data_IF_341714211801
#
_entry.id   IF_341714211801
#
_cell.length_a   1.000
_cell.length_b   1.000
_cell.length_c   1.000
_cell.angle_alpha   90.00
_cell.angle_beta   90.00
_cell.angle_gamma   90.00
#
_symmetry.space_group_name_H-M   'P 1'
#
loop_
_entity.id
_entity.type
_entity.pdbx_description
1 polymer ?
#
# COMPACT_ATOMS: atom_id res chain seq x y z
N UNK A 1 24.49 -12.30 -9.77
CA UNK A 1 24.31 -13.40 -8.47
C UNK A 1 25.36 -12.39 -7.25
N UNK A 2 24.88 -12.01 -6.78
CA UNK A 2 25.39 -11.09 -5.73
C UNK A 2 24.61 -11.43 -4.27
N UNK A 3 25.31 -12.57 -3.27
CA UNK A 3 24.86 -13.06 -2.15
C UNK A 3 24.54 -11.89 -1.19
N UNK A 4 23.38 -11.15 -1.23
CA UNK A 4 22.76 -10.17 -0.39
C UNK A 4 23.21 -10.74 0.93
N UNK A 5 23.74 -10.04 1.88
CA UNK A 5 23.70 -10.30 3.11
C UNK A 5 22.21 -10.64 3.68
N UNK A 6 21.79 -10.81 4.77
CA UNK A 6 20.54 -11.19 5.80
C UNK A 6 20.44 -10.13 6.66
N UNK A 7 21.21 -8.66 6.46
CA UNK A 7 20.64 -7.61 7.16
C UNK A 7 19.88 -7.04 6.18
N UNK A 8 18.68 -6.44 6.64
CA UNK A 8 17.46 -5.36 6.31
C UNK A 8 17.27 -5.54 4.86
N UNK A 9 16.14 -6.59 4.14
CA UNK A 9 15.56 -6.12 3.49
C UNK A 9 14.28 -5.52 3.53
N UNK A 10 14.17 -4.65 4.46
CA UNK A 10 12.46 -3.98 4.37
C UNK A 10 12.23 -3.18 3.13
N UNK A 11 11.17 -4.05 2.91
CA UNK A 11 10.52 -3.49 1.38
C UNK A 11 10.13 -4.08 0.40
N UNK A 12 9.36 -5.69 0.69
CA UNK A 12 8.67 -6.59 0.47
C UNK A 12 7.59 -6.02 0.11
N UNK A 13 7.03 -4.93 -0.31
CA UNK A 13 5.26 -4.57 -0.55
C UNK A 13 5.08 -4.44 -1.88
N UNK A 14 4.83 -5.46 -2.25
CA UNK A 14 4.29 -5.71 -4.01
C UNK A 14 3.57 -4.41 -4.09
N UNK A 15 3.85 -3.85 -5.09
CA UNK A 15 3.36 -2.37 -5.53
C UNK A 15 2.92 -3.03 -6.93
N UNK A 16 1.89 -2.52 -7.35
CA UNK A 16 0.87 -2.81 -8.33
C UNK A 16 1.89 -2.55 -9.82
N UNK A 17 0.83 -3.11 -10.63
CA UNK A 17 1.94 -3.23 -12.14
C UNK A 17 1.33 -1.51 -12.86
N UNK A 18 1.09 -1.89 -13.90
CA UNK A 18 0.59 -0.90 -14.80
C UNK A 18 -0.83 -0.49 -15.16
N UNK A 19 -1.84 -1.61 -14.08
CA UNK A 19 -3.06 -1.68 -14.81
C UNK A 19 -4.17 -0.35 -14.32
N UNK A 20 -4.76 -0.03 -14.53
CA UNK A 20 -5.82 1.18 -13.35
C UNK A 20 -6.41 0.48 -12.76
N UNK A 21 -7.48 1.10 -11.59
CA UNK A 21 -8.41 0.98 -10.50
C UNK A 21 -9.34 0.46 -11.82
N UNK A 22 -10.28 -1.00 -10.91
CA UNK A 22 -11.34 -1.49 -12.17
C UNK A 22 -12.43 -1.37 -10.85
N UNK A 23 -13.78 -1.02 -11.47
CA UNK A 23 -14.92 -1.13 -11.23
C UNK A 23 -15.12 -3.02 -11.06
N UNK A 24 -14.95 -3.77 -10.35
CA UNK A 24 -15.40 -5.13 -10.24
C UNK A 24 -16.42 -5.76 -11.23
N UNK A 25 -17.31 -4.57 -10.31
CA UNK A 25 -19.00 -5.16 -11.00
C UNK A 25 -19.33 -5.35 -12.50
N UNK A 26 -18.47 -4.07 -12.72
CA UNK A 26 -18.63 -4.14 -14.46
C UNK A 26 -17.89 -5.02 -15.27
N UNK A 27 -17.20 -5.79 -14.45
CA UNK A 27 -16.23 -6.80 -15.18
C UNK A 27 -16.97 -8.29 -15.53
N UNK A 28 -18.23 -8.99 -14.63
CA UNK A 28 -18.65 -9.83 -14.21
C UNK A 28 -20.31 -10.27 -15.84
N UNK A 29 -20.95 -11.29 -15.67
CA UNK A 29 -21.79 -11.53 -16.31
C UNK A 29 -23.09 -10.93 -15.59
N UNK A 30 -23.96 -10.18 -16.32
CA UNK A 30 -25.01 -9.38 -16.70
C UNK A 30 -25.26 -8.73 -15.25
N UNK A 31 -25.66 -7.12 -14.76
CA UNK A 31 -25.64 -7.04 -13.33
C UNK A 31 -27.01 -6.66 -12.14
N UNK A 32 -27.43 -8.50 -12.55
CA UNK A 32 -28.90 -8.66 -12.13
C UNK A 32 -29.38 -9.17 -10.52
N UNK A 33 -27.70 -9.28 -10.13
CA UNK A 33 -27.48 -10.06 -8.49
C UNK A 33 -27.50 -8.87 -8.05
N UNK A 34 -28.70 -8.68 -6.40
CA UNK A 34 -28.33 -8.37 -5.28
C UNK A 34 -27.17 -8.38 -5.08
N UNK A 35 -26.29 -9.65 -4.81
CA UNK A 35 -25.14 -9.73 -3.91
C UNK A 35 -24.46 -10.06 -5.46
N UNK A 36 -22.90 -9.84 -5.15
CA UNK A 36 -22.12 -9.71 -5.59
C UNK A 36 -21.16 -10.50 -5.06
N UNK A 37 -20.25 -11.65 -5.47
CA UNK A 37 -18.97 -12.05 -4.48
C UNK A 37 -17.87 -12.51 -5.87
N UNK A 38 -16.78 -11.10 -5.09
CA UNK A 38 -15.35 -11.13 -5.62
C UNK A 38 -14.00 -11.90 -4.69
N UNK A 39 -13.66 -12.75 -5.30
CA UNK A 39 -12.56 -13.33 -5.74
C UNK A 39 -11.13 -12.85 -6.24
N UNK A 40 -9.86 -11.63 -4.97
CA UNK A 40 -8.75 -10.94 -5.75
C UNK A 40 -7.85 -11.65 -5.13
N UNK A 41 -6.77 -12.15 -6.03
CA UNK A 41 -5.72 -12.77 -5.76
C UNK A 41 -4.09 -12.34 -6.15
N UNK A 42 -3.84 -11.65 -5.21
CA UNK A 42 -2.66 -10.89 -5.63
C UNK A 42 -2.55 -9.46 -5.89
N UNK A 43 -3.47 -8.99 -5.67
CA UNK A 43 -4.07 -7.40 -4.97
C UNK A 43 -2.96 -6.58 -4.83
N UNK A 44 -2.28 -6.74 -3.86
CA UNK A 44 -1.44 -6.16 -2.98
C UNK A 44 -1.60 -4.69 -2.38
N UNK A 45 -2.81 -4.20 -2.92
CA UNK A 45 -3.36 -2.82 -2.46
C UNK A 45 -4.81 -2.46 -2.60
N UNK A 46 -5.60 -2.14 -2.26
CA UNK A 46 -7.44 -2.27 -2.19
C UNK A 46 -7.58 -0.95 -3.24
N UNK A 47 -7.12 -0.76 -4.27
CA UNK A 47 -7.58 -0.02 -5.30
C UNK A 47 -8.52 -0.64 -6.14
N UNK A 48 -8.80 -1.56 -6.11
CA UNK A 48 -10.24 -2.24 -6.93
C UNK A 48 -11.25 -2.14 -5.97
N UNK A 49 -11.15 -2.75 -4.92
CA UNK A 49 -12.30 -2.53 -4.06
C UNK A 49 -12.48 -1.27 -3.40
N UNK A 50 -11.62 -0.08 -3.53
CA UNK A 50 -12.17 0.88 -3.13
C UNK A 50 -12.93 2.04 -4.83
N UNK A 51 -12.31 1.18 -5.32
CA UNK A 51 -13.21 1.57 -7.03
C UNK A 51 -14.26 0.73 -7.21
N UNK A 52 -14.47 0.11 -6.71
CA UNK A 52 -16.03 -0.99 -6.55
C UNK A 52 -16.70 -0.70 -5.52
N UNK A 53 -16.92 0.25 -3.97
CA UNK A 53 -17.38 0.29 -3.36
C UNK A 53 -17.59 1.54 -3.54
N UNK A 54 -17.34 2.36 -4.94
CA UNK A 54 -16.95 3.61 -5.08
C UNK A 54 -17.95 3.86 -5.66
N UNK A 55 -18.79 2.46 -6.37
CA UNK A 55 -19.59 2.62 -7.30
C UNK A 55 -20.99 1.56 -7.48
N UNK A 56 -20.48 1.29 -5.69
CA UNK A 56 -21.80 0.64 -5.56
C UNK A 56 -23.39 0.63 -5.20
N UNK A 57 -23.94 0.49 -5.59
CA UNK A 57 -25.91 1.05 -5.34
C UNK A 57 -26.04 0.75 -4.04
N UNK A 58 -27.26 1.53 -2.90
CA UNK A 58 -26.85 1.00 -1.39
C UNK A 58 -27.98 -0.64 -1.29
N UNK A 59 -28.45 -0.82 -2.29
CA UNK A 59 -29.37 -2.21 -2.66
C UNK A 59 -28.34 -3.24 -2.70
N UNK A 60 -27.04 -2.94 -3.20
CA UNK A 60 -26.13 -3.95 -3.37
C UNK A 60 -25.14 -4.33 -2.64
N UNK A 61 -25.18 -6.00 -2.44
CA UNK A 61 -24.41 -6.66 -1.12
C UNK A 61 -22.97 -7.08 -1.99
N UNK A 62 -21.93 -6.54 -1.78
CA UNK A 62 -20.75 -6.80 -2.06
C UNK A 62 -19.71 -7.84 -1.38
N UNK A 63 -19.37 -9.16 -0.91
CA UNK A 63 -18.20 -9.83 -0.45
C UNK A 63 -17.39 -10.33 -1.44
N UNK A 64 -16.06 -9.49 -0.62
CA UNK A 64 -14.61 -9.66 -1.44
C UNK A 64 -13.81 -10.37 -0.44
N UNK A 65 -13.26 -11.31 -1.20
CA UNK A 65 -12.38 -12.49 -0.65
C UNK A 65 -11.04 -11.93 -1.25
N UNK A 66 -10.05 -11.92 -0.32
CA UNK A 66 -8.83 -11.41 -0.77
C UNK A 66 -7.51 -12.53 -0.09
N UNK A 67 -6.91 -12.85 -0.84
CA UNK A 67 -5.55 -14.16 -0.59
C UNK A 67 -4.30 -13.27 -1.57
N UNK A 68 -3.58 -13.34 -0.22
CA UNK A 68 -2.28 -12.63 -0.66
C UNK A 68 -1.16 -13.31 -0.07
N UNK A 69 0.14 -13.55 -0.59
CA UNK A 69 1.23 -14.00 -0.59
C UNK A 69 2.25 -13.69 1.34
N UNK A 70 1.46 -12.60 1.95
CA UNK A 70 1.85 -12.21 3.04
C UNK A 70 0.64 -11.63 4.05
N UNK A 71 0.83 -11.64 4.93
CA UNK A 71 0.56 -11.52 6.25
C UNK A 71 0.50 -9.98 6.48
N UNK A 72 1.76 -8.95 5.87
CA UNK A 72 2.58 -7.72 6.15
C UNK A 72 0.84 -7.15 4.79
N UNK A 73 1.40 -7.65 3.89
CA UNK A 73 0.58 -6.95 2.79
C UNK A 73 -1.08 -7.41 2.68
N UNK A 74 -1.54 -7.97 3.80
CA UNK A 74 -3.02 -7.96 4.21
C UNK A 74 -3.06 -7.19 5.33
N UNK A 75 -2.29 -6.75 5.93
CA UNK A 75 -2.36 -5.55 7.19
C UNK A 75 -2.49 -4.40 6.42
N UNK A 76 -1.54 -4.56 5.82
CA UNK A 76 -1.43 -2.96 4.36
C UNK A 76 -2.74 -2.91 3.75
N UNK A 77 -3.44 -3.93 3.30
CA UNK A 77 -4.59 -3.27 2.84
C UNK A 77 -5.31 -3.14 3.71
N UNK A 78 -5.58 -3.78 4.67
CA UNK A 78 -6.87 -3.62 5.97
C UNK A 78 -6.38 -2.31 6.58
N UNK A 79 -5.16 -1.81 6.80
CA UNK A 79 -5.19 -0.24 7.20
C UNK A 79 -5.74 0.75 5.96
N UNK A 80 -4.64 0.26 4.93
CA UNK A 80 -5.27 1.34 3.78
C UNK A 80 -7.21 1.74 3.32
N UNK A 81 -7.56 0.29 3.63
CA UNK A 81 -8.77 0.68 3.80
C UNK A 81 -9.69 0.76 4.94
N UNK A 82 -8.88 0.88 6.04
CA UNK A 82 -9.77 1.50 7.69
C UNK A 82 -9.52 3.05 7.60
N UNK A 83 -8.49 3.34 7.14
CA UNK A 83 -8.16 4.91 6.36
C UNK A 83 -9.64 5.48 5.63
N UNK A 84 -9.34 4.83 4.35
CA UNK A 84 -10.47 5.09 3.63
C UNK A 84 -11.88 5.30 4.31
N UNK A 85 -12.30 3.94 4.52
CA UNK A 85 -13.83 4.35 5.70
C UNK A 85 -13.86 4.50 6.43
N UNK A 86 -13.09 5.25 7.07
CA UNK A 86 -13.21 6.55 8.57
C UNK A 86 -14.47 7.70 7.64
N UNK A 87 -15.70 7.71 8.59
CA UNK A 87 -16.64 8.13 8.68
C UNK A 87 -15.89 10.04 8.46
N UNK A 88 -16.65 10.33 7.41
CA UNK A 88 -16.54 12.00 7.32
C UNK A 88 -16.52 12.91 8.23
N UNK A 89 -17.63 12.29 9.40
CA UNK A 89 -17.61 13.30 10.60
C UNK A 89 -16.46 13.20 11.35
N UNK A 90 -15.56 12.04 11.73
CA UNK A 90 -14.79 12.00 12.09
C UNK A 90 -13.16 12.24 11.61
N UNK A 91 -12.74 12.29 10.14
CA UNK A 91 -11.91 12.70 9.47
C UNK A 91 -12.13 13.40 8.13
N UNK A 92 -11.96 14.49 7.84
CA UNK A 92 -12.64 15.43 6.60
C UNK A 92 -11.49 14.59 5.16
N UNK A 93 -12.44 14.77 4.02
CA UNK A 93 -12.05 14.01 2.93
C UNK A 93 -10.43 14.47 2.71
N UNK A 94 -10.29 15.85 2.72
CA UNK A 94 -8.53 15.89 1.96
C UNK A 94 -7.75 15.51 3.31
N UNK A 95 -7.93 15.52 4.87
CA UNK A 95 -6.97 14.97 5.78
C UNK A 95 -7.21 13.31 5.28
N UNK A 96 -8.23 13.06 5.25
CA UNK A 96 -8.41 11.26 5.04
C UNK A 96 -7.22 11.05 3.52
N UNK A 97 -7.29 11.64 2.31
CA UNK A 97 -6.69 11.86 1.75
C UNK A 97 -5.10 11.93 1.63
N UNK A 98 -4.76 12.69 2.43
CA UNK A 98 -3.21 12.96 2.59
C UNK A 98 -2.86 11.84 3.30
N UNK A 99 -3.33 11.32 4.27
CA UNK A 99 -3.12 10.44 5.41
C UNK A 99 -3.15 9.06 4.64
N UNK A 100 -4.00 8.92 3.69
CA UNK A 100 -4.12 7.76 2.96
C UNK A 100 -2.79 7.60 2.11
N UNK A 101 -2.15 8.98 1.07
CA UNK A 101 -1.65 8.77 0.33
C UNK A 101 0.07 9.16 1.16
N UNK A 102 -0.09 9.38 2.54
CA UNK A 102 1.29 8.73 3.05
C UNK A 102 1.77 7.97 3.55
N UNK A 103 0.41 7.11 3.82
CA UNK A 103 0.16 5.46 4.25
C UNK A 103 1.02 4.49 3.05
N UNK A 104 0.27 4.76 1.73
CA UNK A 104 0.05 4.58 0.69
C UNK A 104 1.89 4.29 -0.03
N UNK A 105 2.21 5.63 -0.24
CA UNK A 105 3.23 5.76 -0.89
C UNK A 105 4.98 6.24 -0.48
N UNK A 106 4.62 6.92 0.80
CA UNK A 106 5.75 7.53 1.45
C UNK A 106 6.75 6.82 2.38
N UNK A 107 8.43 6.52 2.34
CA UNK A 107 8.82 5.98 3.31
C UNK A 107 8.63 6.67 4.40
N UNK A 108 8.75 7.94 4.51
CA UNK A 108 8.70 8.44 5.96
C UNK A 108 7.59 9.54 6.05
N UNK A 109 7.12 9.80 7.26
CA UNK A 109 5.58 10.53 7.50
C UNK A 109 5.11 11.63 8.47
N UNK A 110 4.06 12.15 8.04
CA UNK A 110 4.19 13.51 9.11
C UNK A 110 3.50 12.69 10.56
N UNK A 111 3.85 13.72 11.64
CA UNK A 111 3.43 13.57 12.90
C UNK A 111 1.68 13.06 13.03
N UNK A 112 1.23 13.31 12.45
CA UNK A 112 -0.13 13.34 12.53
C UNK A 112 -0.73 12.15 11.90
N UNK A 113 -0.24 12.13 10.44
CA UNK A 113 -0.31 10.78 9.52
C UNK A 113 0.17 9.74 10.71
N UNK A 114 1.17 9.47 11.48
CA UNK A 114 1.69 8.30 12.27
C UNK A 114 0.72 8.06 13.62
N UNK A 115 -0.03 9.54 14.22
CA UNK A 115 -0.71 8.99 15.20
C UNK A 115 -1.92 8.14 14.59
N UNK A 116 -2.56 8.79 13.07
CA UNK A 116 -3.40 7.84 12.60
C UNK A 116 -3.06 6.44 12.25
N UNK A 117 -2.20 6.37 11.81
CA UNK A 117 -1.60 4.99 11.76
C UNK A 117 -1.66 4.06 13.55
N UNK A 118 -1.22 4.81 14.60
CA UNK A 118 -0.99 4.38 15.83
C UNK A 118 -2.55 3.64 16.27
N UNK A 119 -3.70 4.83 16.36
CA UNK A 119 -5.18 4.40 16.55
C UNK A 119 -5.72 3.03 15.53
N UNK A 120 -5.69 3.49 14.16
CA UNK A 120 -6.04 3.04 13.03
C UNK A 120 -5.25 1.09 13.31
N UNK A 121 -4.33 0.97 13.68
CA UNK A 121 -3.80 -0.34 14.04
C UNK A 121 -3.97 -0.93 15.25
N UNK A 122 -4.24 -0.11 16.38
CA UNK A 122 -4.58 -0.48 17.93
C UNK A 122 -6.09 -1.05 17.49
N UNK A 123 -7.45 -0.66 16.62
CA UNK A 123 -8.49 -1.16 16.71
C UNK A 123 -8.26 -2.09 15.54
N UNK A 124 -7.35 -2.25 13.97
CA UNK A 124 -7.32 -3.40 13.44
C UNK A 124 -6.75 -4.84 14.41
N UNK A 125 -5.91 -4.19 14.95
CA UNK A 125 -5.48 -5.57 16.11
C UNK A 125 -6.61 -5.84 16.82
N UNK A 126 -7.48 -5.19 17.54
CA UNK A 126 -8.61 -5.67 18.25
C UNK A 126 -9.36 -6.57 17.51
N UNK A 127 -10.07 -6.03 16.14
CA UNK A 127 -10.94 -6.49 15.33
C UNK A 127 -10.52 -8.10 14.60
N UNK A 128 -9.09 -8.50 14.30
CA UNK A 128 -8.44 -9.33 14.00
C UNK A 128 -8.96 -10.80 14.94
N UNK A 129 -8.44 -9.97 16.60
CA UNK A 129 -8.59 -11.34 17.79
C UNK A 129 -9.76 -11.11 18.02
N UNK A 130 -10.92 -10.42 17.89
CA UNK A 130 -12.24 -10.87 18.54
C UNK A 130 -12.65 -11.99 17.78
N UNK A 131 -13.69 -12.35 18.16
CA UNK A 131 -15.09 -13.63 17.78
C UNK A 131 -15.97 -12.90 17.26
N UNK A 132 -16.69 -13.41 16.10
CA UNK A 132 -17.55 -13.15 15.25
C UNK A 132 -19.16 -12.58 16.15
N UNK A 133 -18.41 -12.82 17.43
CA UNK A 133 -19.97 -12.14 18.18
C UNK A 133 -19.91 -11.12 18.63
N UNK A 134 -18.46 -10.92 19.01
CA UNK A 134 -17.78 -10.12 19.37
C UNK A 134 -17.37 -8.61 18.29
N UNK A 135 -17.47 -9.24 16.96
CA UNK A 135 -16.84 -8.61 16.13
C UNK A 135 -17.63 -6.74 15.89
N UNK A 136 -16.29 -5.79 16.50
CA UNK A 136 -16.19 -4.56 16.04
C UNK A 136 -16.11 -3.32 14.66
N UNK A 137 -16.17 -4.78 13.65
CA UNK A 137 -15.83 -4.35 12.53
C UNK A 137 -17.14 -5.14 11.67
N UNK A 138 -18.33 -4.80 11.21
CA UNK A 138 -19.30 -5.09 10.45
C UNK A 138 -18.53 -6.07 8.81
N UNK A 139 -17.48 -5.05 8.33
CA UNK A 139 -16.99 -5.48 6.95
C UNK A 139 -15.86 -6.12 7.18
N UNK A 140 -15.40 -6.86 8.31
CA UNK A 140 -14.45 -7.69 8.20
C UNK A 140 -14.49 -9.02 8.80
N UNK A 141 -14.29 -9.78 8.03
CA UNK A 141 -14.41 -11.09 8.31
C UNK A 141 -13.06 -11.57 8.07
N UNK A 142 -12.98 -12.36 9.66
CA UNK A 142 -11.64 -13.41 9.57
C UNK A 142 -11.74 -14.68 9.87
N UNK A 143 -12.81 -14.87 9.52
CA UNK A 143 -13.45 -16.75 9.53
C UNK A 143 -12.21 -18.08 9.21
N UNK A 144 -11.92 -17.24 7.36
CA UNK A 144 -11.32 -18.20 6.77
C UNK A 144 -9.69 -17.76 7.23
N UNK A 145 -8.99 -17.24 8.14
CA UNK A 145 -8.04 -17.16 8.44
C UNK A 145 -7.82 -18.30 9.69
N UNK A 146 -6.35 -18.82 9.48
CA UNK A 146 -5.65 -19.61 10.36
C UNK A 146 -5.80 -19.10 11.80
N UNK A 147 -5.59 -19.81 13.26
CA UNK A 147 -5.05 -18.80 13.73
C UNK A 147 -3.76 -18.25 14.35
N UNK A 148 -3.15 -18.92 13.33
CA UNK A 148 -1.75 -18.64 13.17
C UNK A 148 -1.20 -17.43 12.04
N UNK A 149 -2.18 -16.68 11.18
CA UNK A 149 -2.27 -15.82 10.63
C UNK A 149 -2.67 -15.16 10.90
N UNK A 150 -3.68 -14.83 12.30
CA UNK A 150 -4.43 -13.59 12.93
C UNK A 150 -3.75 -13.59 13.99
N UNK A 151 -2.68 -14.13 14.48
CA UNK A 151 -1.83 -13.55 15.56
C UNK A 151 -0.67 -12.84 15.00
N UNK A 152 0.13 -13.27 13.89
CA UNK A 152 0.75 -12.78 13.21
C UNK A 152 0.60 -11.35 12.29
N UNK A 153 -1.25 -11.05 11.80
CA UNK A 153 -1.63 -9.99 11.82
C UNK A 153 -1.80 -9.03 13.03
N UNK A 154 -2.20 -10.08 14.15
CA UNK A 154 -2.22 -8.80 15.36
C UNK A 154 -0.56 -8.57 15.80
N UNK A 155 0.50 -9.23 15.69
CA UNK A 155 1.85 -8.81 15.69
C UNK A 155 2.19 -7.78 15.08
N UNK A 156 1.51 -7.80 14.07
CA UNK A 156 2.08 -6.26 12.72
C UNK A 156 1.68 -5.26 13.17
N UNK A 157 0.25 -5.36 13.50
CA UNK A 157 -0.38 -4.18 13.71
C UNK A 157 -0.16 -3.48 15.30
N UNK A 158 0.31 -4.36 16.28
CA UNK A 158 1.27 -4.02 17.67
C UNK A 158 2.16 -3.57 17.49
N UNK A 159 3.02 -3.81 16.38
CA UNK A 159 4.68 -3.35 15.57
C UNK A 159 4.29 -1.72 15.33
N UNK A 160 3.34 -1.67 14.75
CA UNK A 160 2.83 -0.17 14.00
C UNK A 160 2.32 0.76 15.25
N UNK A 161 1.81 0.12 16.22
CA UNK A 161 1.54 0.87 16.88
C UNK A 161 1.93 1.37 18.15
N UNK A 162 3.26 0.78 18.09
CA UNK A 162 4.36 1.30 19.03
C UNK A 162 5.09 2.06 18.69
N UNK A 163 5.55 3.19 19.82
CA UNK A 163 6.58 4.59 19.71
C UNK A 163 7.36 4.02 19.67
N UNK A 164 8.47 4.97 18.65
CA UNK A 164 9.77 5.23 18.34
C UNK A 164 10.78 5.18 19.65
N UNK A 165 10.16 5.60 20.61
CA UNK A 165 11.28 5.47 22.09
C UNK A 165 11.47 3.62 22.93
N UNK A 166 10.07 3.09 22.14
CA UNK A 166 10.22 1.53 22.76
C UNK A 166 11.05 0.66 22.00
N UNK A 167 12.12 1.05 20.89
CA UNK A 167 12.79 0.18 20.23
C UNK A 167 13.92 0.53 20.21
N UNK A 168 15.05 -0.14 21.28
CA UNK A 168 16.36 0.24 21.41
C UNK A 168 17.24 0.59 20.09
N UNK A 169 16.92 0.34 18.75
CA UNK A 169 17.04 1.41 17.23
C UNK A 169 16.28 1.84 16.34
N UNK A 170 15.57 2.62 16.23
CA UNK A 170 14.98 2.66 15.22
C UNK A 170 15.55 2.70 13.86
N UNK A 171 14.75 2.15 12.96
CA UNK A 171 15.04 1.87 11.78
C UNK A 171 14.87 3.33 11.15
N UNK A 172 15.95 3.74 10.64
CA UNK A 172 16.33 4.95 9.36
C UNK A 172 15.60 4.47 8.09
N UNK A 173 14.93 4.96 7.60
CA UNK A 173 13.91 4.87 6.85
C UNK A 173 15.08 5.04 5.13
N UNK A 174 15.63 6.26 5.61
CA UNK A 174 16.25 7.31 4.60
C UNK A 174 17.86 6.00 4.37
N UNK A 175 18.65 4.90 5.00
CA UNK A 175 19.68 4.61 5.36
C UNK A 175 18.87 3.31 4.71
N UNK A 176 17.84 2.80 4.95
CA UNK A 176 17.16 1.35 4.71
C UNK A 176 16.49 1.78 2.71
N UNK A 177 16.00 3.01 2.45
CA UNK A 177 16.18 3.01 1.31
C UNK A 177 17.14 3.17 0.67
N UNK A 178 18.22 4.22 0.56
CA UNK A 178 19.15 4.20 0.08
C UNK A 178 20.19 2.65 0.12
N UNK A 179 20.28 1.93 0.89
CA UNK A 179 20.42 0.53 0.35
C UNK A 179 19.79 -0.18 -0.41
N UNK A 180 18.71 -0.06 -0.61
CA UNK A 180 18.35 -0.75 -1.66
C UNK A 180 17.95 -0.30 -3.00
N UNK A 181 18.81 1.18 -3.26
CA UNK A 181 18.46 1.70 -4.67
C UNK A 181 20.25 1.31 -4.94
N UNK A 182 21.21 1.56 -3.79
CA UNK A 182 22.34 0.39 -4.16
C UNK A 182 22.24 -0.77 -4.44
N UNK A 183 21.59 -1.94 -4.04
CA UNK A 183 21.33 -3.16 -4.25
C UNK A 183 20.64 -3.44 -5.68
N UNK A 184 19.70 -2.53 -6.14
CA UNK A 184 18.34 -2.34 -6.90
C UNK A 184 19.80 -1.68 -8.38
N UNK A 185 20.54 -1.04 -8.33
CA UNK A 185 21.30 -0.72 -9.21
C UNK A 185 22.91 -1.01 -9.29
N UNK A 186 23.01 -2.00 -8.33
CA UNK A 186 24.73 -2.48 -8.50
C UNK A 186 25.64 -1.07 -8.69
N UNK A 187 26.31 -1.66 -9.73
CA UNK A 187 27.32 -0.83 -10.14
C UNK A 187 26.97 0.44 -10.68
N UNK A 188 26.25 0.91 -11.20
CA UNK A 188 25.48 2.04 -11.89
C UNK A 188 24.71 2.78 -10.43
N UNK A 189 24.60 2.14 -9.52
CA UNK A 189 24.10 3.62 -8.32
C UNK A 189 25.81 5.23 -8.52
N UNK A 190 26.50 5.05 -8.85
CA UNK A 190 27.27 6.27 -8.80
C UNK A 190 26.72 7.32 -9.99
N UNK A 191 26.19 6.64 -10.85
CA UNK A 191 25.46 6.79 -11.86
C UNK A 191 23.72 6.59 -12.22
N UNK A 192 23.63 7.08 -10.75
CA UNK A 192 21.86 6.61 -10.51
C UNK A 192 20.97 7.65 -11.07
N UNK A 193 21.38 9.03 -11.03
CA UNK A 193 20.38 9.85 -12.13
C UNK A 193 20.04 9.82 -13.51
N UNK A 194 21.23 8.93 -14.16
CA UNK A 194 20.89 8.23 -15.40
C UNK A 194 19.71 7.45 -15.40
N UNK A 195 20.70 6.71 -14.80
CA UNK A 195 19.38 5.39 -14.72
C UNK A 195 18.06 5.51 -14.54
N UNK A 196 17.81 6.74 -13.24
CA UNK A 196 16.35 6.99 -12.77
C UNK A 196 15.48 7.68 -14.18
N UNK A 197 16.46 8.80 -15.01
CA UNK A 197 15.74 9.09 -16.38
C UNK A 197 15.52 8.57 -17.50
N UNK A 198 16.64 7.24 -17.27
CA UNK A 198 15.85 6.30 -18.38
C UNK A 198 15.09 5.50 -17.98
N UNK A 199 14.85 5.00 -16.63
CA UNK A 199 13.66 4.38 -16.33
C UNK A 199 12.50 5.16 -16.46
N UNK A 200 12.74 6.15 -16.44
CA UNK A 200 11.39 7.50 -16.22
C UNK A 200 11.25 7.40 -18.25
N UNK A 201 11.87 7.54 -18.90
CA UNK A 201 11.73 7.83 -20.25
C UNK A 201 11.06 6.35 -20.92
N UNK A 202 11.98 5.06 -20.67
CA UNK A 202 11.90 4.28 -21.28
C UNK A 202 11.24 3.27 -20.84
N UNK A 203 10.83 2.64 -19.34
CA UNK A 203 9.72 1.86 -19.18
C UNK A 203 8.82 2.59 -18.49
N UNK A 204 8.29 3.88 -18.21
CA UNK A 204 6.98 4.61 -17.70
C UNK A 204 6.71 5.24 -18.90
N UNK A 205 7.16 6.19 -19.73
CA UNK A 205 6.20 7.03 -20.41
C UNK A 205 6.00 5.85 -21.71
N UNK A 206 7.23 5.63 -22.13
CA UNK A 206 7.38 4.25 -22.93
C UNK A 206 6.11 2.91 -23.34
N UNK A 207 5.71 2.58 -21.99
CA UNK A 207 5.12 1.49 -21.37
C UNK A 207 3.46 2.23 -21.62
N UNK A 208 3.38 3.51 -21.26
CA UNK A 208 1.95 4.34 -20.91
C UNK A 208 1.68 4.30 -22.69
N UNK A 209 2.71 4.68 -22.92
CA UNK A 209 2.01 4.90 -24.99
C UNK A 209 2.00 3.51 -25.08
N UNK A 210 2.13 2.43 -25.28
CA UNK A 210 2.38 0.68 -25.80
C UNK A 210 0.76 0.41 -25.28
N UNK A 211 0.05 0.59 -23.91
CA UNK A 211 -1.58 0.97 -23.70
C UNK A 211 -2.08 1.17 -24.44
N UNK A 212 -2.15 2.35 -24.70
CA UNK A 212 -2.81 3.34 -25.32
C UNK A 212 -3.26 2.63 -26.94
N UNK A 213 -2.37 1.65 -27.41
CA UNK A 213 -2.20 1.92 -28.88
C UNK A 213 -2.65 0.11 -29.06
N UNK A 214 -3.01 -0.89 -28.22
CA UNK A 214 -3.43 -2.19 -28.18
C UNK A 214 -4.89 -2.26 -27.79
N UNK A 215 -5.44 -1.37 -26.82
CA UNK A 215 -6.50 -1.62 -26.70
C UNK A 215 -7.09 0.03 -26.20
N UNK A 216 -7.70 0.58 -27.15
CA UNK A 216 -8.22 1.78 -27.21
C UNK A 216 -9.43 2.12 -26.66
N UNK A 217 -9.32 1.39 -25.77
CA UNK A 217 -10.37 2.05 -24.87
C UNK A 217 -10.00 2.23 -23.30
N UNK A 218 -8.96 1.53 -22.95
CA UNK A 218 -8.43 1.38 -21.58
C UNK A 218 -6.82 2.72 -22.04
N UNK A 219 -7.34 3.81 -21.37
CA UNK A 219 -6.76 5.27 -20.93
C UNK A 219 -6.16 4.61 -19.36
N UNK A 220 -4.65 3.65 -19.74
CA UNK A 220 -4.14 3.50 -18.55
C UNK A 220 -3.67 5.07 -18.52
N UNK A 221 -3.70 5.72 -16.98
CA UNK A 221 -3.57 6.40 -16.43
C UNK A 221 -1.83 7.15 -17.00
N UNK A 222 -2.18 8.22 -17.93
CA UNK A 222 -1.25 9.19 -18.01
C UNK A 222 0.18 8.70 -17.24
N UNK A 223 1.10 7.69 -17.94
CA UNK A 223 2.57 7.73 -17.38
C UNK A 223 3.36 8.76 -18.06
N UNK A 224 2.48 9.54 -19.09
CA UNK A 224 3.41 10.35 -19.69
C UNK A 224 2.93 11.80 -18.83
N UNK A 225 2.54 11.90 -18.01
CA UNK A 225 2.13 13.22 -16.82
C UNK A 225 3.02 12.99 -15.40
N UNK A 226 3.44 11.60 -15.68
CA UNK A 226 4.72 12.07 -14.47
C UNK A 226 5.59 12.71 -14.39
N UNK A 227 6.01 13.66 -13.62
CA UNK A 227 7.03 14.73 -13.61
C UNK A 227 8.95 14.39 -13.10
N UNK A 228 9.24 14.72 -14.16
CA UNK A 228 10.65 14.31 -14.36
C UNK A 228 11.03 14.20 -12.50
N UNK A 229 10.95 16.22 -12.03
CA UNK A 229 11.43 16.49 -10.91
C UNK A 229 11.30 15.69 -9.30
N UNK A 230 9.74 15.56 -9.55
CA UNK A 230 8.88 14.58 -8.61
C UNK A 230 9.33 13.29 -8.65
N UNK A 231 9.33 12.35 -9.99
CA UNK A 231 10.39 11.17 -10.06
C UNK A 231 11.25 10.90 -9.95
N UNK A 232 12.11 11.84 -9.91
CA UNK A 232 13.66 11.71 -8.91
C UNK A 232 13.95 11.96 -7.56
N UNK A 233 13.04 12.84 -7.67
CA UNK A 233 12.75 13.05 -5.74
C UNK A 233 12.88 12.12 -5.10
N UNK A 234 11.72 11.22 -5.83
CA UNK A 234 10.73 10.25 -4.98
C UNK A 234 11.73 8.68 -5.12
N UNK A 235 12.63 8.83 -6.08
CA UNK A 235 13.75 7.84 -6.62
C UNK A 235 15.08 7.85 -5.63
N UNK A 236 14.88 9.02 -5.13
CA UNK A 236 16.08 9.41 -4.52
C UNK A 236 16.04 9.27 -2.70
N UNK A 237 14.73 9.29 -2.27
CA UNK A 237 14.45 9.83 -0.99
C UNK A 237 13.29 8.80 -0.69
N UNK A 238 12.56 8.52 -1.10
CA UNK A 238 11.38 7.29 -1.14
C UNK A 238 9.92 8.29 -0.59
N UNK A 239 9.86 9.43 -0.73
CA UNK A 239 9.48 10.67 -0.62
C UNK A 239 7.58 10.60 -1.84
N UNK A 240 7.04 9.84 -2.68
CA UNK A 240 6.04 10.43 -3.39
C UNK A 240 5.27 10.80 -3.43
N UNK A 241 4.23 11.39 -2.11
CA UNK A 241 3.63 12.41 -2.31
C UNK A 241 3.90 13.37 -1.21
N UNK A 242 4.44 14.66 -1.39
CA UNK A 242 4.57 15.91 -0.53
C UNK A 242 3.20 16.81 -0.44
N UNK A 243 2.99 17.05 0.38
CA UNK A 243 1.99 18.15 1.32
C UNK A 243 2.35 19.33 1.43
N UNK A 244 1.98 20.60 1.30
CA UNK A 244 2.50 22.00 1.51
C UNK A 244 3.15 22.12 3.06
N UNK A 245 4.79 22.56 3.27
CA UNK A 245 4.87 22.94 4.44
C UNK A 245 4.97 21.85 5.20
N UNK A 246 4.82 19.91 4.94
CA UNK A 246 4.94 19.03 5.32
C UNK A 246 6.72 18.46 5.91
N UNK A 247 6.80 18.68 7.18
CA UNK A 247 7.86 17.69 7.78
C UNK A 247 7.47 16.09 7.87
N UNK A 248 8.56 15.75 6.69
CA UNK A 248 8.76 14.12 6.60
C UNK A 248 9.90 14.01 7.84
N UNK A 249 9.32 13.41 8.89
CA UNK A 249 10.50 12.97 9.81
C UNK A 249 10.23 11.30 10.62
N UNK A 250 9.29 11.02 10.65
CA UNK A 250 8.88 9.92 10.85
C UNK A 250 8.90 8.44 9.98
N UNK A 251 9.79 7.62 10.18
CA UNK A 251 9.67 6.00 9.28
C UNK A 251 8.34 5.67 9.15
N UNK A 252 7.87 5.27 8.29
CA UNK A 252 6.41 5.02 7.95
C UNK A 252 6.60 3.10 8.00
N UNK A 253 6.27 2.55 9.54
CA UNK A 253 6.87 1.36 9.79
C UNK A 253 5.81 0.12 8.65
N UNK A 254 5.12 0.48 7.88
CA UNK A 254 3.90 -0.18 7.00
C UNK A 254 4.76 -0.38 5.74
N UNK A 255 5.99 0.30 5.36
CA UNK A 255 7.01 -0.05 4.30
C UNK A 255 7.90 -0.80 4.54
N UNK A 256 8.19 -1.01 6.29
CA UNK A 256 9.47 -2.15 6.44
C UNK A 256 8.78 -2.92 6.85
N UNK A 257 9.32 -4.10 5.86
CA UNK A 257 9.11 -5.92 5.79
C UNK A 257 10.39 -6.66 6.61
N UNK A 258 10.10 -7.42 7.49
CA UNK A 258 11.05 -7.82 8.13
C UNK A 258 11.20 -8.94 7.68
N UNK A 259 10.71 -9.59 6.76
CA UNK A 259 10.67 -10.75 5.90
C UNK A 259 12.20 -11.26 5.19
N UNK A 260 13.06 -11.67 5.70
CA UNK A 260 14.43 -12.48 4.86
C UNK A 260 14.27 -12.67 3.61
N UNK A 261 14.79 -12.49 2.85
CA UNK A 261 14.40 -13.30 1.28
C UNK A 261 15.23 -14.51 1.55
N UNK A 262 14.60 -15.45 2.00
CA UNK A 262 15.28 -16.95 1.90
C UNK A 262 15.27 -17.31 0.15
N UNK A 263 16.24 -17.38 -0.68
CA UNK A 263 16.72 -17.85 -1.70
C UNK A 263 15.80 -19.14 -2.21
#
# INVERSE_FOLDING_TARGET
MSAGRASEGAGCVPWWGFSPARNLLSMGPDQSEEEANVLLVGSADPRHMLKTIAGLQDEQGLHVYVIENSMEVVARQLLLLYVALIPQEVMGMNEKTEVFLELFGNGEIRSQTFENLQRAASQLSVSVTETLEEAANPCLDTTLLKFKDRDELCRIFKLWAQTSSEHPAPIRMSAAWDYRVRQHLGTRYDSRKGCYDWDLAMKLHTKGLQITDRLKVITCIQCGVINKQQYMRWREQGLAFEMREGAYQITNPTLLSSRAFNQ
#
